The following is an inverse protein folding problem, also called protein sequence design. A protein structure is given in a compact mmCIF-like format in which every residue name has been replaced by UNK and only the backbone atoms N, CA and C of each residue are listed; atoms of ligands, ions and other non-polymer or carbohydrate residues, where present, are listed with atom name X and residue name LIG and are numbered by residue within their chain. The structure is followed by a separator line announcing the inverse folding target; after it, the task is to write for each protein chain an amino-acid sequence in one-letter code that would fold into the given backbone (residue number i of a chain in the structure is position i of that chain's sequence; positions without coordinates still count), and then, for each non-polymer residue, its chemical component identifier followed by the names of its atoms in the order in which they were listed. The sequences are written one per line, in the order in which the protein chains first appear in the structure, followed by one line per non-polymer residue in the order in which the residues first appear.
data_IF_534789760932
#
_entry.id   IF_534789760932
#
_cell.length_a   1.000
_cell.length_b   1.000
_cell.length_c   1.000
_cell.angle_alpha   90.00
_cell.angle_beta   90.00
_cell.angle_gamma   90.00
#
_symmetry.space_group_name_H-M   'P 1'
#
loop_
_entity.id
_entity.type
_entity.pdbx_description
1 polymer ?
#
# COMPACT_ATOMS: atom_id res chain seq x y z
N UNK A 1 6.76 -4.57 8.64
CA UNK A 1 6.19 -5.18 6.88
C UNK A 1 7.31 -4.12 5.95
N UNK A 2 7.01 -3.21 5.98
CA UNK A 2 7.67 -1.80 5.31
C UNK A 2 9.29 -2.52 4.92
N UNK A 3 9.92 -2.59 6.12
CA UNK A 3 11.46 -2.54 6.48
C UNK A 3 11.88 -3.99 6.84
N UNK A 4 10.99 -4.59 6.85
CA UNK A 4 11.14 -6.42 6.86
C UNK A 4 11.94 -7.23 6.09
N UNK A 5 12.99 -6.80 5.23
CA UNK A 5 13.66 -7.65 4.65
C UNK A 5 15.24 -6.80 4.21
N UNK A 6 16.13 -7.51 4.50
CA UNK A 6 17.29 -6.84 4.37
C UNK A 6 17.96 -6.61 2.81
N UNK A 7 19.20 -5.37 2.92
CA UNK A 7 19.04 -4.82 1.70
C UNK A 7 17.52 -3.72 1.11
N UNK A 8 18.20 -3.10 -0.53
CA UNK A 8 16.72 -2.31 -0.80
C UNK A 8 16.70 -3.05 -1.62
N UNK A 9 14.83 -3.88 -0.67
CA UNK A 9 14.07 -4.76 -1.36
C UNK A 9 12.53 -4.25 -1.31
N UNK A 10 12.34 -2.85 -1.46
CA UNK A 10 11.01 -2.96 -1.33
C UNK A 10 9.86 -3.74 -1.80
N UNK A 11 8.72 -3.71 -0.82
CA UNK A 11 7.69 -4.66 -1.31
C UNK A 11 6.35 -3.95 -1.27
N UNK A 12 5.25 -3.83 -2.32
CA UNK A 12 3.94 -3.47 -1.57
C UNK A 12 3.60 -3.67 -0.19
N UNK A 13 2.90 -2.96 0.76
CA UNK A 13 2.19 -3.56 1.62
C UNK A 13 0.49 -2.70 1.62
N UNK A 14 0.01 -3.37 1.34
CA UNK A 14 -1.70 -3.20 1.88
C UNK A 14 -2.41 -3.69 2.94
N UNK A 15 -3.59 -2.80 3.29
CA UNK A 15 -4.12 -3.43 4.93
C UNK A 15 -5.38 -3.60 4.24
N UNK A 16 -6.57 -4.26 4.78
CA UNK A 16 -7.54 -4.26 4.50
C UNK A 16 -8.36 -3.29 5.77
N UNK A 17 -9.45 -3.00 5.78
CA UNK A 17 -9.98 -2.08 6.77
C UNK A 17 -11.60 -2.92 7.57
N UNK A 18 -12.12 -3.61 6.79
CA UNK A 18 -13.16 -4.30 7.20
C UNK A 18 -12.90 -5.85 6.64
N UNK A 19 -13.94 -6.43 7.29
CA UNK A 19 -14.27 -7.73 6.91
C UNK A 19 -14.75 -7.99 5.45
N UNK A 20 -15.85 -7.33 4.72
CA UNK A 20 -15.30 -7.18 3.49
C UNK A 20 -14.48 -6.77 2.67
N UNK A 21 -13.93 -5.93 3.12
CA UNK A 21 -12.82 -5.28 2.50
C UNK A 21 -11.81 -6.20 2.19
N UNK A 22 -11.73 -6.83 2.98
CA UNK A 22 -10.80 -8.42 3.00
C UNK A 22 -10.71 -9.36 1.95
N UNK A 23 -12.26 -9.13 0.70
CA UNK A 23 -11.93 -9.78 -0.36
C UNK A 23 -11.21 -8.85 -1.09
N UNK A 24 -11.89 -7.52 -1.39
CA UNK A 24 -11.34 -6.66 -2.56
C UNK A 24 -9.31 -6.65 -1.86
N UNK A 25 -9.15 -6.13 -0.98
CA UNK A 25 -7.90 -6.34 -1.10
C UNK A 25 -7.04 -7.52 -1.30
N UNK A 26 -7.73 -8.89 -0.83
CA UNK A 26 -6.72 -9.93 -0.80
C UNK A 26 -6.88 -10.16 -2.57
N UNK A 27 -7.69 -9.75 -3.17
CA UNK A 27 -8.04 -9.89 -4.97
C UNK A 27 -7.19 -8.87 -5.24
N UNK A 28 -6.91 -7.71 -4.81
CA UNK A 28 -5.67 -6.84 -5.16
C UNK A 28 -4.02 -7.26 -4.87
N UNK A 29 -4.15 -7.67 -3.50
CA UNK A 29 -3.05 -8.20 -2.95
C UNK A 29 -2.40 -9.53 -4.36
N UNK A 30 -3.35 -9.85 -4.93
CA UNK A 30 -2.39 -11.16 -5.81
C UNK A 30 -2.63 -10.53 -7.33
N UNK A 31 -3.59 -9.70 -7.51
CA UNK A 31 -3.45 -8.73 -8.98
C UNK A 31 -1.87 -8.04 -9.14
N UNK A 32 -1.50 -7.55 -7.87
CA UNK A 32 -0.70 -6.82 -7.74
C UNK A 32 1.09 -7.53 -7.97
N UNK A 33 0.68 -8.81 -7.18
CA UNK A 33 1.86 -9.76 -7.03
C UNK A 33 2.32 -10.59 -8.83
N UNK A 34 1.14 -10.55 -9.15
CA UNK A 34 1.41 -11.27 -10.32
C UNK A 34 1.53 -10.30 -11.86
N UNK A 35 0.80 -9.35 -11.38
CA UNK A 35 1.07 -8.25 -12.73
C UNK A 35 2.13 -7.61 -12.56
N UNK A 36 3.20 -7.47 -11.19
CA UNK A 36 4.09 -6.40 -10.95
C UNK A 36 5.32 -7.53 -10.86
N UNK A 37 5.24 -8.60 -10.80
CA UNK A 37 6.17 -9.98 -10.42
C UNK A 37 6.97 -9.19 -8.60
N UNK A 38 6.19 -9.15 -7.87
CA UNK A 38 7.15 -9.02 -6.74
C UNK A 38 5.89 -9.88 -5.55
N UNK A 39 6.40 -10.07 -4.74
CA UNK A 39 6.05 -9.92 -3.17
C UNK A 39 4.75 -8.94 -2.72
N UNK A 40 3.96 -9.04 -2.22
CA UNK A 40 3.02 -8.35 -1.81
C UNK A 40 2.61 -8.77 -0.60
N UNK A 41 2.53 -7.31 1.07
CA UNK A 41 2.69 -8.01 2.25
C UNK A 41 0.42 -7.77 2.29
N UNK A 42 -0.51 -8.08 2.35
CA UNK A 42 -1.55 -7.73 2.78
C UNK A 42 -1.32 -7.55 4.25
N UNK A 43 -1.72 -6.83 5.50
CA UNK A 43 -2.12 -6.75 6.44
C UNK A 43 -3.17 -6.65 7.21
N UNK A 44 -3.66 -7.61 8.28
CA UNK A 44 -5.31 -7.60 8.46
C UNK A 44 -4.73 -7.98 10.14
N UNK A 45 -5.70 -8.06 10.73
CA UNK A 45 -5.43 -8.41 12.29
C UNK A 45 -6.20 -8.98 12.90
N UNK A 46 -6.77 -9.40 14.27
CA UNK A 46 -7.41 -9.93 15.17
C UNK A 46 -9.15 -9.06 15.28
N UNK A 47 -9.07 -8.22 15.19
CA UNK A 47 -10.83 -7.53 15.35
C UNK A 47 -10.95 -7.73 13.67
N UNK A 48 -10.67 -7.48 12.53
CA UNK A 48 -11.24 -7.85 11.32
C UNK A 48 -11.40 -8.86 10.99
N UNK A 49 -10.67 -9.62 11.45
CA UNK A 49 -10.39 -11.49 11.50
C UNK A 49 -11.65 -12.21 12.36
N UNK A 50 -12.04 -11.75 13.23
CA UNK A 50 -13.23 -12.01 14.13
C UNK A 50 -14.09 -11.04 14.02
N UNK A 51 -14.44 -9.85 13.01
CA UNK A 51 -15.62 -9.19 12.68
C UNK A 51 -16.07 -9.79 11.52
N UNK A 52 -17.65 -9.67 12.14
CA UNK A 52 -18.41 -9.68 10.51
C UNK A 52 -19.77 -8.46 10.06
N UNK A 53 -20.05 -8.68 8.38
CA UNK A 53 -20.62 -7.77 8.36
C UNK A 53 -21.36 -8.17 7.08
N UNK A 54 -22.88 -7.91 6.98
CA UNK A 54 -23.86 -8.14 5.98
C UNK A 54 -22.66 -7.75 4.30
N UNK A 55 -22.31 -8.96 3.69
CA UNK A 55 -21.70 -8.75 2.33
C UNK A 55 -22.75 -9.54 1.20
N UNK A 56 -23.04 -8.27 0.17
CA UNK A 56 -23.38 -9.17 -1.19
C UNK A 56 -22.01 -9.44 -1.71
N UNK A 57 -21.95 -11.00 -2.04
CA UNK A 57 -20.91 -11.47 -2.56
C UNK A 57 -20.92 -11.22 -4.26
N UNK A 58 -19.60 -10.63 -4.71
CA UNK A 58 -19.32 -10.20 -6.13
C UNK A 58 -19.50 -11.85 -7.07
N UNK A 59 -20.06 -12.18 -8.20
CA UNK A 59 -20.00 -12.56 -8.87
C UNK A 59 -18.21 -12.93 -9.59
N UNK A 60 -17.98 -14.04 -9.96
CA UNK A 60 -16.53 -14.20 -10.82
C UNK A 60 -16.79 -13.84 -11.94
N UNK A 61 -17.45 -13.22 -12.59
CA UNK A 61 -18.00 -12.38 -14.08
C UNK A 61 -17.57 -11.07 -13.84
N UNK A 62 -17.60 -10.46 -12.76
CA UNK A 62 -17.53 -8.82 -12.10
C UNK A 62 -16.05 -8.94 -11.86
N UNK A 63 -15.47 -9.51 -11.33
CA UNK A 63 -14.26 -9.73 -11.22
C UNK A 63 -13.30 -9.18 -12.42
N UNK A 64 -12.31 -8.34 -12.29
CA UNK A 64 -11.27 -7.75 -13.20
C UNK A 64 -10.07 -9.07 -13.62
N UNK A 65 -10.44 -8.56 -14.87
CA UNK A 65 -9.00 -10.13 -15.48
C UNK A 65 -7.65 -9.55 -14.91
N UNK A 66 -6.64 -10.37 -14.33
CA UNK A 66 -5.23 -10.80 -13.79
C UNK A 66 -4.64 -10.91 -14.89
N UNK A 67 -3.91 -10.44 -15.12
CA UNK A 67 -2.87 -10.01 -16.30
C UNK A 67 -1.06 -10.36 -16.24
N UNK A 68 -0.76 -10.80 -15.47
CA UNK A 68 0.51 -11.60 -15.56
C UNK A 68 1.14 -11.31 -16.70
N UNK A 69 2.49 -10.45 -16.77
CA UNK A 69 3.35 -10.44 -17.97
C UNK A 69 4.12 -11.61 -18.77
N UNK A 70 3.12 -12.68 -18.74
CA UNK A 70 3.41 -13.71 -19.46
C UNK A 70 4.27 -13.46 -21.12
N UNK A 71 5.30 -14.32 -21.25
CA UNK A 71 5.71 -14.06 -22.65
C UNK A 71 5.47 -15.57 -23.01
N UNK A 72 5.30 -15.95 -24.58
CA UNK A 72 5.55 -16.80 -25.52
C UNK A 72 6.56 -17.43 -26.35
N UNK A 73 7.08 -16.25 -26.40
CA UNK A 73 8.40 -16.18 -27.48
C UNK A 73 9.49 -15.37 -27.34
N UNK A 74 10.59 -15.40 -27.27
CA UNK A 74 11.87 -14.41 -27.16
C UNK A 74 11.54 -12.82 -27.33
N UNK A 75 12.26 -11.99 -26.88
CA UNK A 75 12.13 -10.63 -26.74
C UNK A 75 12.85 -9.98 -26.96
N UNK A 76 14.27 -10.65 -28.06
CA UNK A 76 15.48 -9.61 -28.36
C UNK A 76 15.50 -11.10 -29.91
N UNK A 77 15.48 -10.38 -30.94
CA UNK A 77 15.53 -12.08 -31.92
C UNK A 77 15.03 -13.33 -31.73
N UNK A 78 16.15 -13.75 -31.56
CA UNK A 78 16.49 -15.48 -31.09
C UNK A 78 16.17 -15.73 -29.92
N UNK A 79 16.96 -14.47 -29.02
CA UNK A 79 17.28 -14.43 -27.82
C UNK A 79 16.44 -14.04 -26.60
N UNK A 80 16.01 -14.95 -25.67
CA UNK A 80 15.31 -14.61 -24.36
C UNK A 80 15.98 -13.97 -23.59
N UNK A 81 15.50 -12.52 -22.97
CA UNK A 81 16.08 -11.99 -22.14
C UNK A 81 15.10 -11.40 -20.82
N UNK A 82 15.45 -12.21 -19.98
CA UNK A 82 14.55 -12.42 -18.53
C UNK A 82 14.69 -11.35 -17.71
N UNK A 83 15.48 -10.39 -18.10
CA UNK A 83 15.18 -9.20 -17.12
C UNK A 83 15.38 -7.94 -18.03
N UNK A 84 14.80 -8.03 -18.96
CA UNK A 84 14.29 -6.90 -20.06
C UNK A 84 12.68 -6.31 -19.18
N UNK A 85 12.77 -4.91 -18.76
CA UNK A 85 11.65 -4.84 -18.21
C UNK A 85 10.74 -3.89 -19.30
N UNK A 86 9.80 -4.01 -19.06
CA UNK A 86 8.41 -3.48 -19.87
C UNK A 86 8.61 -1.68 -19.02
N UNK A 87 7.24 -0.71 -19.79
CA UNK A 87 7.58 0.35 -19.53
C UNK A 87 6.84 0.44 -17.79
N UNK A 88 6.05 -0.51 -17.19
CA UNK A 88 6.30 -0.50 -15.85
C UNK A 88 7.15 -1.03 -14.56
N UNK A 89 8.37 -1.69 -15.30
CA UNK A 89 9.90 -2.00 -14.80
C UNK A 89 9.91 -3.32 -14.74
N UNK A 90 8.65 -3.60 -15.27
CA UNK A 90 8.59 -5.63 -14.84
C UNK A 90 8.70 -6.08 -15.84
N UNK A 91 9.61 -7.61 -15.41
CA UNK A 91 10.05 -8.25 -16.46
C UNK A 91 9.16 -9.10 -16.89
N UNK A 92 9.46 -9.87 -18.31
CA UNK A 92 8.67 -10.89 -18.25
C UNK A 92 8.52 -12.23 -17.74
N UNK A 93 7.72 -12.89 -17.73
CA UNK A 93 7.20 -14.30 -16.88
C UNK A 93 7.40 -15.44 -17.63
N UNK A 94 8.43 -16.19 -18.00
CA UNK A 94 8.56 -17.43 -19.19
C UNK A 94 8.07 -18.56 -17.80
N UNK A 95 7.15 -19.37 -18.60
CA UNK A 95 6.62 -20.73 -17.46
C UNK A 95 7.76 -21.65 -17.51
N UNK A 96 8.01 -22.78 -17.33
CA UNK A 96 8.65 -23.71 -17.16
C UNK A 96 8.51 -24.53 -18.33
N UNK A 97 9.07 -25.19 -19.09
CA UNK A 97 8.94 -26.16 -20.15
C UNK A 97 8.73 -25.44 -21.39
N UNK A 98 8.97 -24.13 -21.35
CA UNK A 98 8.37 -23.17 -22.51
C UNK A 98 9.58 -23.05 -23.91
N UNK A 99 9.75 -23.76 -25.03
CA UNK A 99 10.81 -23.81 -26.14
C UNK A 99 11.51 -22.49 -26.10
N UNK A 100 12.81 -22.05 -26.02
CA UNK A 100 13.47 -20.92 -26.70
C UNK A 100 13.35 -19.89 -25.54
N UNK A 101 12.92 -20.26 -24.06
CA UNK A 101 12.56 -18.93 -23.15
C UNK A 101 13.56 -19.74 -21.77
N UNK A 102 14.39 -20.75 -22.19
CA UNK A 102 15.61 -21.36 -20.90
C UNK A 102 15.68 -20.04 -20.09
N UNK A 103 15.89 -20.00 -18.97
CA UNK A 103 16.61 -18.91 -18.35
C UNK A 103 17.11 -19.69 -16.90
N UNK A 104 17.87 -18.66 -15.96
CA UNK A 104 18.20 -18.53 -14.59
C UNK A 104 17.31 -17.44 -13.77
N UNK A 105 16.82 -18.09 -13.17
CA UNK A 105 16.16 -17.06 -11.71
C UNK A 105 17.11 -17.40 -10.61
N UNK A 106 17.63 -16.84 -9.52
CA UNK A 106 17.91 -17.42 -8.31
C UNK A 106 18.33 -15.83 -7.56
N UNK A 107 18.87 -15.55 -6.29
CA UNK A 107 19.18 -14.88 -5.44
C UNK A 107 20.28 -13.65 -5.40
N UNK A 108 21.19 -14.23 -6.05
CA UNK A 108 22.62 -13.47 -6.55
C UNK A 108 22.06 -12.19 -7.50
N UNK A 109 22.86 -11.27 -7.70
CA UNK A 109 22.58 -10.27 -8.77
C UNK A 109 22.69 -10.40 -10.16
N UNK A 110 21.34 -9.92 -11.06
CA UNK A 110 21.23 -10.07 -12.18
C UNK A 110 21.79 -9.39 -13.11
N UNK A 111 22.86 -9.47 -14.63
CA UNK A 111 22.73 -8.71 -15.21
C UNK A 111 21.91 -7.90 -15.80
N UNK A 112 21.67 -6.55 -16.36
CA UNK A 112 20.33 -6.18 -16.73
C UNK A 112 20.27 -7.16 -17.92
N UNK A 113 19.10 -7.02 -18.60
CA UNK A 113 18.21 -7.64 -19.39
C UNK A 113 18.69 -9.11 -19.42
N UNK A 114 20.01 -9.74 -20.06
CA UNK A 114 20.35 -10.84 -19.65
C UNK A 114 20.14 -12.13 -18.83
N UNK A 115 19.95 -11.39 -17.57
CA UNK A 115 19.70 -12.23 -16.00
C UNK A 115 21.13 -13.26 -15.70
N UNK A 116 22.46 -12.89 -16.76
CA UNK A 116 23.88 -13.64 -16.31
C UNK A 116 24.06 -13.13 -14.48
N UNK A 117 24.59 -13.76 -14.13
CA UNK A 117 25.47 -13.74 -12.84
C UNK A 117 26.26 -12.39 -13.07
N UNK A 118 26.11 -11.44 -11.87
CA UNK A 118 27.03 -9.98 -12.19
C UNK A 118 27.65 -9.70 -10.93
N UNK A 119 28.52 -9.37 -11.08
CA UNK A 119 29.36 -8.84 -9.67
C UNK A 119 29.90 -7.50 -9.91
N UNK A 120 29.85 -6.45 -11.08
CA UNK A 120 29.72 -5.08 -11.59
C UNK A 120 29.13 -4.30 -10.49
N UNK A 121 29.98 -3.23 -9.66
CA UNK A 121 29.28 -2.41 -8.72
C UNK A 121 27.86 -1.39 -9.33
N UNK A 122 28.56 -1.06 -10.59
CA UNK A 122 27.02 -0.70 -11.84
C UNK A 122 26.40 -1.10 -11.79
N UNK A 123 26.43 -2.02 -12.33
CA UNK A 123 24.99 -3.36 -12.56
C UNK A 123 24.65 -3.16 -11.35
N UNK A 124 24.88 -3.40 -9.86
CA UNK A 124 24.15 -3.70 -8.66
C UNK A 124 23.82 -2.38 -8.46
N UNK A 125 24.17 -1.18 -8.63
CA UNK A 125 23.14 0.02 -8.74
C UNK A 125 22.32 0.64 -9.48
N UNK A 126 22.27 -0.11 -10.53
CA UNK A 126 21.13 -0.04 -11.35
C UNK A 126 20.33 -0.69 -11.15
N UNK A 127 20.03 -2.03 -10.52
CA UNK A 127 19.34 -3.08 -10.47
C UNK A 127 18.79 -2.80 -9.37
N UNK A 128 19.04 -2.21 -7.62
CA UNK A 128 18.32 -1.77 -6.93
C UNK A 128 17.58 -0.53 -7.48
N UNK A 129 18.12 0.06 -7.89
CA UNK A 129 17.36 1.17 -8.53
C UNK A 129 15.85 1.16 -9.14
N UNK A 130 16.10 0.03 -10.13
CA UNK A 130 14.91 -0.44 -11.24
C UNK A 130 14.19 -1.05 -10.05
N UNK A 131 14.51 -2.11 -9.48
CA UNK A 131 13.37 -2.56 -8.39
C UNK A 131 13.12 -1.64 -7.35
N UNK A 132 13.47 -0.95 -6.84
CA UNK A 132 12.33 0.34 -5.75
C UNK A 132 11.56 1.22 -6.84
N UNK A 133 12.47 1.56 -8.02
CA UNK A 133 11.27 2.07 -9.56
C UNK A 133 9.99 1.45 -9.49
N UNK A 134 10.16 0.24 -10.08
CA UNK A 134 9.46 -0.43 -10.29
C UNK A 134 8.14 -0.52 -9.12
N UNK A 135 8.72 -0.86 -7.99
CA UNK A 135 7.71 -0.81 -6.88
C UNK A 135 6.91 0.39 -6.87
N UNK A 136 7.69 1.88 -6.66
CA UNK A 136 7.19 3.06 -6.59
C UNK A 136 6.02 3.23 -7.88
N UNK A 137 6.30 2.78 -8.93
CA UNK A 137 5.21 2.90 -10.31
C UNK A 137 4.20 1.99 -9.71
N UNK A 138 3.84 1.28 -8.50
CA UNK A 138 2.38 0.71 -8.66
C UNK A 138 1.68 1.54 -7.86
N UNK A 139 2.03 2.89 -7.67
CA UNK A 139 1.14 4.12 -6.97
C UNK A 139 0.18 5.07 -8.64
N UNK A 140 1.10 4.56 -9.81
CA UNK A 140 0.54 4.87 -10.37
C UNK A 140 -0.62 4.62 -11.16
N UNK A 141 -1.12 3.05 -10.62
CA UNK A 141 -2.35 2.41 -10.88
C UNK A 141 -3.12 2.73 -9.78
N UNK A 142 -3.35 3.18 -8.48
CA UNK A 142 -4.12 3.41 -7.49
C UNK A 142 -4.93 4.30 -7.60
N UNK A 143 -6.37 4.08 -7.58
CA UNK A 143 -7.19 5.02 -7.45
C UNK A 143 -7.14 6.61 -7.11
N UNK A 144 -7.55 7.74 -7.43
CA UNK A 144 -7.02 8.89 -6.69
C UNK A 144 -7.63 8.57 -5.34
N UNK A 145 -6.52 9.60 -4.65
CA UNK A 145 -7.24 8.96 -2.51
C UNK A 145 -8.46 10.20 -2.73
N UNK A 146 -9.29 9.58 -2.11
CA UNK A 146 -10.81 10.16 -1.56
C UNK A 146 -10.89 10.12 -0.01
N UNK A 147 -11.80 11.49 0.00
CA UNK A 147 -11.97 11.40 2.10
C UNK A 147 -13.02 10.06 1.82
N UNK A 148 -12.71 9.46 3.21
CA UNK A 148 -14.03 8.90 3.67
C UNK A 148 -15.27 9.72 4.34
N UNK A 149 -15.18 11.03 4.86
CA UNK A 149 -16.00 11.96 4.96
C UNK A 149 -15.31 13.21 5.43
N UNK A 150 -16.43 14.13 5.54
CA UNK A 150 -15.79 15.39 5.98
C UNK A 150 -15.40 16.44 4.82
N UNK A 151 -14.97 18.36 5.17
CA UNK A 151 -14.89 18.80 3.99
C UNK A 151 -13.18 18.39 3.49
N UNK A 152 -13.01 19.24 2.07
CA UNK A 152 -11.92 18.72 1.04
C UNK A 152 -10.51 19.11 1.30
N UNK A 153 -10.63 20.46 3.03
CA UNK A 153 -9.68 21.00 3.73
C UNK A 153 -10.50 21.82 4.99
N UNK A 154 -9.76 21.90 5.97
CA UNK A 154 -10.37 22.18 7.22
C UNK A 154 -8.99 21.96 8.40
N UNK A 155 -9.50 21.89 9.58
CA UNK A 155 -9.06 21.94 10.96
C UNK A 155 -8.26 20.73 11.36
N UNK A 156 -9.10 19.62 11.08
CA UNK A 156 -7.87 18.03 11.31
C UNK A 156 -8.72 17.17 10.38
N UNK A 157 -7.69 16.41 9.31
CA UNK A 157 -7.36 15.43 9.23
C UNK A 157 -7.46 14.19 9.72
N UNK A 158 -8.17 13.09 10.02
CA UNK A 158 -7.99 11.80 10.95
C UNK A 158 -7.32 11.09 9.76
N UNK A 159 -6.25 10.35 9.89
CA UNK A 159 -5.54 9.40 9.09
C UNK A 159 -5.53 8.15 9.86
N UNK A 160 -6.54 7.14 9.12
CA UNK A 160 -6.52 5.65 9.74
C UNK A 160 -5.82 4.47 8.65
N UNK A 161 -5.87 3.36 9.54
CA UNK A 161 -5.50 2.32 8.31
C UNK A 161 -6.09 1.21 9.41
N UNK A 162 -6.25 0.15 8.47
CA UNK A 162 -6.43 -1.25 9.44
C UNK A 162 -8.08 -1.12 9.97
N UNK A 163 -8.14 -1.79 11.41
CA UNK A 163 -9.59 -2.09 11.85
C UNK A 163 -9.80 -1.13 12.58
N UNK A 164 -8.60 0.47 12.60
CA UNK A 164 -9.49 1.21 13.43
C UNK A 164 -10.35 2.46 12.45
N UNK A 165 -10.69 1.53 11.36
CA UNK A 165 -11.72 2.09 10.47
C UNK A 165 -13.55 2.51 10.71
N UNK A 166 -13.97 1.33 11.93
CA UNK A 166 -15.08 2.13 12.41
C UNK A 166 -15.36 3.09 13.24
N UNK A 167 -14.27 2.63 14.54
CA UNK A 167 -13.95 3.93 15.65
C UNK A 167 -13.57 5.43 15.07
N UNK A 168 -12.87 5.51 14.21
CA UNK A 168 -12.45 7.05 12.97
C UNK A 168 -13.39 7.26 12.66
N UNK A 169 -14.04 6.31 11.57
CA UNK A 169 -15.40 6.78 11.15
C UNK A 169 -16.83 7.37 11.73
N UNK A 170 -16.91 6.60 13.04
CA UNK A 170 -18.13 7.42 14.13
C UNK A 170 -17.40 8.30 14.39
N UNK A 171 -16.37 8.91 15.10
CA UNK A 171 -15.92 10.11 15.70
C UNK A 171 -16.07 11.12 15.03
N UNK A 172 -15.64 10.99 13.10
CA UNK A 172 -15.61 11.74 12.32
C UNK A 172 -16.71 12.23 11.95
N UNK A 173 -17.54 11.28 12.16
CA UNK A 173 -19.16 11.93 11.81
C UNK A 173 -19.98 12.68 12.49
N UNK A 174 -19.50 12.47 14.19
CA UNK A 174 -20.16 12.97 15.01
C UNK A 174 -19.17 14.51 15.31
N UNK A 175 -17.92 14.20 15.41
CA UNK A 175 -17.67 15.57 14.78
C UNK A 175 -17.90 16.74 13.87
N UNK A 176 -18.33 16.11 12.92
CA UNK A 176 -18.97 16.82 11.53
C UNK A 176 -20.39 17.30 11.78
N UNK A 177 -20.94 16.19 12.49
CA UNK A 177 -22.40 16.35 12.81
C UNK A 177 -22.42 17.82 14.37
N UNK A 178 -21.23 18.13 15.30
CA UNK A 178 -20.98 18.82 15.89
C UNK A 178 -20.96 20.16 15.20
N UNK A 179 -20.58 20.37 13.73
CA UNK A 179 -19.96 21.48 13.58
C UNK A 179 -18.42 21.39 13.25
N UNK A 180 -17.98 20.55 13.77
CA UNK A 180 -16.42 20.58 13.60
C UNK A 180 -16.04 20.49 12.28
N UNK A 181 -14.93 21.43 11.67
CA UNK A 181 -14.02 21.08 10.41
C UNK A 181 -13.03 19.64 10.39
N UNK A 182 -13.63 18.51 10.53
CA UNK A 182 -12.37 17.40 10.52
C UNK A 182 -12.62 16.54 9.47
N UNK A 183 -12.42 16.05 8.80
CA UNK A 183 -12.38 15.17 7.71
C UNK A 183 -11.53 13.20 8.03
N UNK A 184 -11.68 12.57 7.14
CA UNK A 184 -11.41 11.63 7.30
C UNK A 184 -10.91 11.05 6.37
N UNK A 185 -9.48 10.53 6.37
CA UNK A 185 -9.34 9.12 5.48
C UNK A 185 -8.44 8.28 5.78
N UNK A 186 -9.37 6.96 4.82
CA UNK A 186 -8.47 5.51 5.88
C UNK A 186 -7.29 5.15 4.41
N UNK A 187 -6.56 4.96 4.56
CA UNK A 187 -5.53 4.49 3.69
C UNK A 187 -5.49 2.48 3.33
N UNK A 188 -5.44 2.02 2.41
CA UNK A 188 -5.58 0.90 1.99
C UNK A 188 -4.25 0.33 1.80
N UNK A 189 -3.56 1.36 0.54
CA UNK A 189 -1.78 1.47 0.06
C UNK A 189 -1.14 1.81 1.14
N UNK A 190 -0.47 1.20 1.95
CA UNK A 190 0.55 1.54 3.23
C UNK A 190 1.88 1.79 2.30
N UNK A 191 2.37 1.05 1.63
CA UNK A 191 3.47 1.02 0.56
C UNK A 191 3.28 0.51 -0.63
N UNK A 192 3.62 1.24 -1.74
CA UNK A 192 3.89 2.75 -2.04
C UNK A 192 3.08 3.34 -1.52
N UNK A 193 2.97 5.01 -1.25
CA UNK A 193 1.64 5.12 -1.00
C UNK A 193 0.98 5.97 -2.20
N UNK A 194 -0.47 6.63 -1.65
CA UNK A 194 -0.82 7.22 -3.00
C UNK A 194 -0.03 7.89 -3.54
N UNK A 195 -0.22 8.62 -4.46
CA UNK A 195 0.90 10.10 -5.38
C UNK A 195 -0.33 11.86 -4.51
N UNK A 196 -1.44 11.63 -4.13
CA UNK A 196 -2.38 11.94 -3.77
C UNK A 196 -2.04 12.44 -2.20
N UNK A 197 -1.81 11.48 -1.79
CA UNK A 197 -1.70 11.98 -0.09
C UNK A 197 -0.96 12.93 0.67
N UNK A 198 -0.08 12.87 -0.22
CA UNK A 198 1.10 14.17 0.16
C UNK A 198 0.36 15.61 0.00
N UNK A 199 -0.25 15.91 -0.56
CA UNK A 199 -1.31 16.96 -1.41
C UNK A 199 -2.14 17.37 -0.31
N UNK A 200 -3.05 16.12 0.23
CA UNK A 200 -3.86 15.86 1.10
C UNK A 200 -3.75 16.25 2.40
N UNK A 201 -2.69 15.79 2.72
CA UNK A 201 -2.22 15.99 4.32
C UNK A 201 -2.00 17.37 4.05
N UNK A 202 -1.37 18.65 3.65
CA UNK A 202 -0.83 19.66 3.93
C UNK A 202 -2.24 20.65 3.45
N UNK A 203 -3.61 20.15 2.91
CA UNK A 203 -4.60 20.70 3.48
C UNK A 203 -5.38 20.88 4.81
N UNK A 204 -5.01 20.68 5.77
CA UNK A 204 -5.12 20.65 7.02
C UNK A 204 -4.36 21.01 8.24
N UNK A 205 -4.69 21.38 9.08
CA UNK A 205 -4.37 22.35 9.83
C UNK A 205 -3.29 21.78 10.56
N UNK A 206 -4.20 20.84 11.39
CA UNK A 206 -3.61 19.53 12.26
C UNK A 206 -3.62 17.91 11.20
N UNK A 207 -3.16 16.62 11.61
CA UNK A 207 -3.11 15.90 11.18
C UNK A 207 -2.89 14.82 12.02
N UNK A 208 -4.24 14.33 12.89
CA UNK A 208 -4.43 12.45 13.86
C UNK A 208 -4.36 11.44 13.23
N UNK A 209 -3.50 10.74 13.64
CA UNK A 209 -3.10 9.10 12.81
C UNK A 209 -3.39 8.35 14.17
N UNK A 210 -4.57 7.88 14.42
CA UNK A 210 -4.80 6.62 15.53
C UNK A 210 -4.02 5.40 14.73
N UNK A 211 -3.23 4.45 15.52
CA UNK A 211 -3.01 3.26 15.42
C UNK A 211 -2.40 2.74 16.98
N UNK A 212 -2.65 1.22 16.20
CA UNK A 212 -2.44 0.63 17.50
C UNK A 212 -1.27 -0.25 17.64
N UNK A 213 -0.05 0.98 17.31
CA UNK A 213 1.19 0.48 17.85
C UNK A 213 1.94 1.91 18.42
N UNK A 214 3.04 1.58 18.33
CA UNK A 214 3.98 2.80 19.05
C UNK A 214 3.96 3.81 17.85
N UNK A 215 3.70 3.83 16.71
CA UNK A 215 3.81 5.21 15.76
C UNK A 215 4.26 4.69 14.33
N UNK A 216 4.15 3.25 14.02
CA UNK A 216 5.01 2.91 12.98
C UNK A 216 4.47 3.61 11.77
N UNK A 217 3.14 3.97 11.06
CA UNK A 217 2.57 4.46 9.92
C UNK A 217 3.23 5.74 10.31
N UNK A 218 2.81 6.59 11.21
CA UNK A 218 3.34 7.92 11.65
C UNK A 218 4.84 8.16 11.23
N UNK A 219 5.74 7.18 11.88
CA UNK A 219 6.98 7.60 11.02
C UNK A 219 7.28 7.26 9.70
N UNK A 220 6.65 6.37 8.96
CA UNK A 220 6.66 6.53 7.65
C UNK A 220 5.72 7.42 6.99
N UNK A 221 4.87 8.23 7.06
CA UNK A 221 4.43 9.55 6.45
C UNK A 221 4.92 10.49 6.56
N UNK A 222 5.70 10.72 8.11
CA UNK A 222 6.47 11.92 8.49
C UNK A 222 8.15 11.98 7.19
N UNK A 223 8.64 10.80 6.92
CA UNK A 223 9.54 10.77 6.45
C UNK A 223 9.42 10.67 5.04
N UNK A 224 8.40 10.48 4.29
CA UNK A 224 7.47 10.40 2.72
C UNK A 224 7.16 11.89 2.37
N UNK A 225 6.91 13.04 3.65
CA UNK A 225 5.70 13.88 3.20
C UNK A 225 6.35 15.22 4.09
N UNK A 226 7.14 15.19 4.80
CA UNK A 226 7.28 16.24 6.07
C UNK A 226 6.37 17.08 6.90
N UNK A 227 5.43 16.31 6.61
CA UNK A 227 4.26 16.58 7.43
C UNK A 227 4.21 16.28 8.97
N UNK A 228 3.57 17.31 9.89
CA UNK A 228 3.63 17.15 11.21
C UNK A 228 2.11 16.23 11.53
N UNK A 229 2.25 15.07 11.88
CA UNK A 229 1.48 13.74 11.81
C UNK A 229 1.34 13.77 13.46
N UNK A 230 0.54 13.93 14.43
CA UNK A 230 0.45 13.87 15.26
C UNK A 230 -0.32 12.10 16.11
N UNK A 231 0.50 11.59 16.79
CA UNK A 231 0.05 9.80 16.76
C UNK A 231 -0.84 9.65 17.76
N UNK A 232 -2.12 9.17 17.83
CA UNK A 232 -2.78 8.95 19.00
C UNK A 232 -2.50 6.98 19.00
N UNK A 233 -1.26 6.44 19.83
CA UNK A 233 -1.01 5.43 19.92
C UNK A 233 -2.00 4.44 21.06
N UNK A 234 -2.12 3.24 20.55
CA UNK A 234 -2.66 2.59 21.61
C UNK A 234 -1.97 0.89 21.57
N UNK A 235 -1.68 0.57 22.75
CA UNK A 235 -0.65 -0.89 22.66
C UNK A 235 -1.38 -1.90 24.22
N UNK A 236 -2.62 -1.63 24.12
CA UNK A 236 -3.23 -1.63 25.25
C UNK A 236 -4.28 -3.62 24.71
N UNK A 237 -3.29 -4.05 23.59
CA UNK A 237 -4.31 -4.85 23.13
C UNK A 237 -6.53 -4.99 22.78
N UNK A 238 -6.90 -3.44 22.85
CA UNK A 238 -8.43 -3.32 22.63
C UNK A 238 -8.14 -2.07 21.55
N UNK A 239 -9.33 -2.43 21.20
CA UNK A 239 -9.84 -1.69 19.75
C UNK A 239 -9.99 0.05 20.77
N UNK A 240 -9.86 0.86 19.87
CA UNK A 240 -10.47 2.58 19.77
C UNK A 240 -11.71 2.12 20.07
N UNK A 241 -12.45 3.09 21.28
CA UNK A 241 -13.49 3.23 21.04
C UNK A 241 -13.61 4.63 20.28
N UNK A 242 -15.15 4.85 19.76
CA UNK A 242 -15.19 6.52 19.19
C UNK A 242 -14.66 7.75 20.00
N UNK A 243 -15.15 7.60 21.29
CA UNK A 243 -14.88 8.83 22.15
C UNK A 243 -13.75 8.85 22.51
N UNK A 244 -12.83 7.78 22.47
CA UNK A 244 -11.11 8.12 22.72
C UNK A 244 -10.62 8.74 21.44
N UNK A 245 -11.23 8.64 20.65
CA UNK A 245 -11.04 9.18 18.97
C UNK A 245 -11.29 10.98 19.27
N UNK A 246 -12.26 11.09 19.63
CA UNK A 246 -13.20 12.26 19.72
C UNK A 246 -12.62 13.09 20.69
N UNK A 247 -12.28 12.82 21.74
CA UNK A 247 -11.40 13.40 22.96
C UNK A 247 -9.84 13.98 22.34
N UNK A 248 -9.70 12.65 21.70
CA UNK A 248 -7.84 13.41 21.38
C UNK A 248 -8.33 14.20 20.01
N UNK A 249 -9.36 14.42 19.21
CA UNK A 249 -9.80 15.65 18.28
C UNK A 249 -10.06 16.60 18.62
N UNK A 250 -10.75 16.83 19.83
CA UNK A 250 -10.97 17.94 20.55
C UNK A 250 -9.54 18.73 21.51
N UNK A 251 -8.69 17.42 22.16
CA UNK A 251 -7.83 18.17 22.82
C UNK A 251 -6.74 18.74 21.59
N UNK A 252 -6.77 18.07 19.98
CA UNK A 252 -5.88 18.30 19.46
C UNK A 252 -6.16 20.16 18.95
N UNK A 253 -7.45 20.29 18.67
CA UNK A 253 -8.02 21.42 18.11
C UNK A 253 -7.64 22.30 19.50
N UNK A 254 -7.63 22.37 20.31
CA UNK A 254 -7.14 23.55 21.50
C UNK A 254 -5.88 24.15 21.29
N UNK A 255 -5.77 25.80 21.70
CA UNK A 255 -5.10 26.73 20.92
C UNK A 255 -3.48 26.27 21.28
#
# INVERSE_FOLDING_TARGET
AVHGRNGEAPIPVIAASTPIDCFDMAFEAVQLALEHMTPVILLTDGYIANGAEPWRFPAAKDLPEIKPPFIKAPNDGERFLPYLRDDRGVRPWALPGQPDLQHRIGGIEKQDKTGNISYEPKNHELMVKLRAEKVARIADRFKPIRLDSGPPEGEVLIVGWGSTYGSIRTAALEMQAEGHSVAHVHLRHLFPFNKGLGPLLKKYRKVLLPEMNSGQLRQLLRAEFLVDIQGLNKIQGLPFTSAEIKDAVLNLMKP
#
